data_IF_479282165108
#
_entry.id   IF_479282165108
#
_cell.length_a   1.000
_cell.length_b   1.000
_cell.length_c   1.000
_cell.angle_alpha   90.00
_cell.angle_beta   90.00
_cell.angle_gamma   90.00
#
_symmetry.space_group_name_H-M   'P 1'
#
loop_
_entity.id
_entity.type
_entity.pdbx_description
1 polymer ?
#
# COMPACT_ATOMS: atom_id res chain seq x y z
N UNK A 1 39.98 -7.18 9.38
CA UNK A 1 38.89 -6.56 8.56
C UNK A 1 38.21 -8.07 8.43
N UNK A 2 36.75 -8.19 8.90
CA UNK A 2 35.85 -9.03 8.41
C UNK A 2 34.87 -8.46 7.93
N UNK A 3 34.54 -8.85 6.68
CA UNK A 3 33.68 -8.87 5.90
C UNK A 3 32.48 -9.59 6.01
N UNK A 4 31.33 -8.94 6.09
CA UNK A 4 30.36 -9.52 6.67
C UNK A 4 29.47 -9.05 4.74
N UNK A 5 29.32 -10.61 4.62
CA UNK A 5 28.40 -10.42 3.44
C UNK A 5 27.28 -10.32 3.45
N UNK A 6 26.27 -9.59 2.92
CA UNK A 6 24.77 -9.36 2.52
C UNK A 6 24.22 -10.15 1.76
N UNK A 7 23.25 -10.56 2.23
CA UNK A 7 22.57 -11.87 1.79
C UNK A 7 21.74 -10.81 1.17
N UNK A 8 21.14 -10.29 -0.63
CA UNK A 8 19.99 -9.65 -1.00
C UNK A 8 18.91 -10.84 -1.50
N UNK A 9 18.03 -9.84 -0.46
CA UNK A 9 16.69 -10.27 -1.18
C UNK A 9 16.65 -10.27 -2.55
N UNK A 10 15.98 -11.11 -3.38
CA UNK A 10 15.32 -11.11 -5.01
C UNK A 10 14.42 -9.82 -4.90
N UNK A 11 14.43 -9.09 -5.65
CA UNK A 11 13.39 -7.87 -6.25
C UNK A 11 12.83 -9.13 -7.30
N UNK A 12 11.53 -9.11 -7.11
CA UNK A 12 10.43 -9.62 -8.64
C UNK A 12 10.63 -8.34 -8.96
N UNK A 13 10.81 -7.91 -9.99
CA UNK A 13 10.43 -6.42 -10.54
C UNK A 13 9.24 -6.84 -11.94
N UNK A 14 7.88 -6.48 -11.70
CA UNK A 14 6.87 -6.61 -12.82
C UNK A 14 7.24 -5.63 -13.80
N UNK A 15 7.91 -5.79 -14.37
CA UNK A 15 7.55 -4.64 -15.35
C UNK A 15 6.52 -4.84 -16.69
N UNK A 16 5.75 -3.54 -16.93
CA UNK A 16 4.29 -3.69 -17.65
C UNK A 16 5.19 -3.08 -18.92
N UNK A 17 4.90 -3.71 -19.99
CA UNK A 17 5.24 -3.17 -20.96
C UNK A 17 3.97 -2.97 -22.46
N UNK A 18 3.14 -1.62 -22.38
CA UNK A 18 2.01 -1.31 -22.88
C UNK A 18 1.72 -1.08 -24.31
N UNK A 19 2.61 -2.27 -25.20
CA UNK A 19 2.19 -2.00 -26.52
C UNK A 19 2.22 -3.40 -27.02
N UNK A 20 0.72 -3.58 -26.60
CA UNK A 20 0.31 -4.68 -27.61
C UNK A 20 -1.32 -5.14 -27.76
N UNK A 21 -2.38 -4.91 -28.41
CA UNK A 21 -3.35 -5.05 -28.02
C UNK A 21 -4.10 -6.97 -28.54
N UNK A 22 -4.87 -7.03 -27.93
CA UNK A 22 -5.09 -8.62 -28.26
C UNK A 22 -4.08 -9.41 -27.65
N UNK A 23 -4.42 -10.48 -26.35
CA UNK A 23 -4.31 -11.84 -25.62
C UNK A 23 -5.72 -12.22 -26.20
N UNK A 24 -5.39 -13.80 -26.71
CA UNK A 24 -6.16 -14.81 -26.06
C UNK A 24 -5.60 -15.89 -25.16
N UNK A 25 -5.89 -16.52 -24.47
CA UNK A 25 -5.44 -17.22 -23.01
C UNK A 25 -4.89 -18.68 -23.68
N UNK A 26 -3.47 -18.02 -23.41
CA UNK A 26 -2.89 -19.29 -23.46
C UNK A 26 -1.72 -20.36 -22.24
N UNK A 27 -2.06 -21.28 -22.02
CA UNK A 27 -1.22 -22.77 -21.04
C UNK A 27 0.10 -22.00 -21.12
N UNK A 28 -0.47 -21.60 -19.32
CA UNK A 28 1.60 -21.97 -19.16
C UNK A 28 2.13 -23.21 -18.48
N UNK A 29 2.57 -23.60 -18.82
CA UNK A 29 2.92 -24.83 -18.73
C UNK A 29 5.00 -24.10 -17.58
N UNK A 30 4.58 -24.06 -16.89
CA UNK A 30 6.24 -23.79 -16.36
C UNK A 30 6.93 -24.96 -16.17
N UNK A 31 7.68 -25.52 -16.84
CA UNK A 31 8.77 -26.23 -16.71
C UNK A 31 10.43 -25.68 -16.34
N UNK A 32 10.75 -25.11 -14.91
CA UNK A 32 11.97 -25.02 -15.11
C UNK A 32 12.91 -25.89 -14.02
N UNK A 33 13.36 -26.98 -14.90
CA UNK A 33 14.26 -27.69 -14.08
C UNK A 33 15.83 -27.02 -13.29
N UNK A 34 15.60 -26.99 -12.06
CA UNK A 34 17.07 -26.14 -11.79
C UNK A 34 18.04 -27.46 -11.69
N UNK A 35 19.12 -27.27 -12.39
CA UNK A 35 20.07 -28.69 -11.59
C UNK A 35 21.23 -27.72 -11.02
N UNK A 36 20.96 -28.00 -10.40
CA UNK A 36 22.21 -27.96 -8.61
C UNK A 36 23.42 -29.00 -9.18
N UNK A 37 24.45 -28.71 -9.93
CA UNK A 37 25.85 -29.46 -9.70
C UNK A 37 26.61 -29.05 -7.91
N UNK A 38 26.18 -29.47 -7.21
CA UNK A 38 27.28 -29.76 -6.06
C UNK A 38 28.67 -30.62 -6.21
N UNK A 39 29.57 -29.94 -6.71
CA UNK A 39 30.67 -30.39 -6.99
C UNK A 39 31.52 -30.92 -5.39
N UNK A 40 31.64 -32.23 -4.90
CA UNK A 40 32.43 -32.77 -4.10
C UNK A 40 32.54 -33.59 -2.73
N UNK A 41 31.00 -34.60 -2.69
CA UNK A 41 30.84 -34.96 -1.11
C UNK A 41 30.25 -36.17 -2.22
N UNK A 42 31.24 -37.85 -1.67
CA UNK A 42 30.77 -39.17 -2.04
C UNK A 42 30.19 -39.49 -0.13
N UNK A 43 28.47 -39.92 -0.43
CA UNK A 43 28.08 -40.13 0.45
C UNK A 43 27.62 -41.26 0.14
N UNK A 44 27.69 -42.83 1.39
CA UNK A 44 27.68 -44.30 1.04
C UNK A 44 26.38 -43.96 1.69
N UNK A 45 25.49 -45.14 0.77
CA UNK A 45 24.19 -45.46 1.17
C UNK A 45 23.30 -45.22 2.10
N UNK A 46 23.89 -45.55 3.19
CA UNK A 46 23.49 -45.93 4.32
C UNK A 46 23.22 -44.70 5.73
N UNK A 47 24.20 -43.46 5.00
CA UNK A 47 23.46 -42.50 5.97
C UNK A 47 22.28 -41.70 4.85
N UNK A 48 21.82 -41.94 4.21
CA UNK A 48 20.72 -41.31 3.45
C UNK A 48 19.59 -42.08 4.31
N UNK A 49 19.08 -42.68 4.95
CA UNK A 49 17.90 -43.11 5.52
C UNK A 49 17.65 -42.49 6.39
N UNK A 50 18.49 -42.15 7.24
CA UNK A 50 18.26 -41.22 8.53
C UNK A 50 18.02 -39.97 8.13
N UNK A 51 18.88 -39.33 7.16
CA UNK A 51 18.07 -38.21 7.25
C UNK A 51 16.93 -37.37 6.09
N UNK A 52 16.67 -38.70 5.56
CA UNK A 52 15.18 -38.62 4.47
C UNK A 52 14.01 -38.42 5.67
N UNK A 53 14.31 -39.66 7.02
CA UNK A 53 12.96 -39.34 8.06
C UNK A 53 12.81 -38.43 8.47
N UNK A 54 13.52 -37.81 8.71
CA UNK A 54 13.52 -35.90 9.35
C UNK A 54 13.21 -35.00 8.54
N UNK A 55 13.08 -34.88 7.21
CA UNK A 55 12.83 -33.66 6.10
C UNK A 55 11.23 -34.24 5.41
N UNK A 56 10.72 -35.07 6.09
CA UNK A 56 9.44 -34.96 5.56
C UNK A 56 8.49 -34.07 6.34
N UNK A 57 9.09 -32.61 6.72
CA UNK A 57 8.36 -31.33 6.54
C UNK A 57 7.55 -31.32 5.28
N UNK A 58 6.50 -31.83 5.05
CA UNK A 58 5.57 -31.71 3.69
C UNK A 58 5.77 -29.97 3.69
N UNK A 59 6.30 -29.58 2.74
CA UNK A 59 6.16 -28.58 2.49
C UNK A 59 4.67 -28.24 1.74
N UNK A 60 3.77 -27.88 2.40
CA UNK A 60 2.52 -28.16 2.27
C UNK A 60 2.51 -26.98 1.25
N UNK A 61 2.62 -26.90 -0.04
CA UNK A 61 2.32 -25.49 -1.38
C UNK A 61 0.83 -25.88 -0.91
N UNK A 62 0.56 -24.91 -0.21
CA UNK A 62 -0.80 -24.11 0.44
C UNK A 62 -1.11 -23.74 -0.96
N UNK A 63 -2.58 -23.76 -1.66
CA UNK A 63 -3.03 -23.23 -2.83
C UNK A 63 -2.44 -21.95 -3.01
N UNK A 64 -1.52 -21.23 -3.51
CA UNK A 64 -2.02 -19.49 -2.90
C UNK A 64 -3.37 -19.16 -3.67
N UNK A 65 -3.88 -18.87 -2.48
CA UNK A 65 -5.65 -18.15 -2.64
C UNK A 65 -5.67 -16.91 -2.55
N UNK A 66 -6.27 -16.03 -4.00
CA UNK A 66 -6.23 -14.92 -3.98
C UNK A 66 -7.50 -14.11 -2.96
N UNK A 67 -6.74 -13.31 -2.08
CA UNK A 67 -7.77 -12.69 -1.26
C UNK A 67 -8.77 -12.00 -2.40
N UNK A 68 -10.14 -11.44 -2.03
CA UNK A 68 -10.59 -10.74 -2.72
C UNK A 68 -11.48 -10.27 -1.72
N UNK A 69 -11.77 -8.26 -1.75
CA UNK A 69 -11.63 -7.54 -0.37
C UNK A 69 -13.11 -6.93 -1.44
N UNK A 70 -14.12 -6.74 -0.12
CA UNK A 70 -15.49 -6.26 -0.55
C UNK A 70 -14.70 -4.19 0.17
N UNK A 71 -14.89 -3.40 -0.84
CA UNK A 71 -14.34 -2.36 -0.18
C UNK A 71 -15.38 -1.42 0.55
N UNK A 72 -14.55 -0.73 1.74
CA UNK A 72 -15.64 -0.08 2.12
C UNK A 72 -15.07 1.86 1.83
N UNK A 73 -16.75 2.37 1.63
CA UNK A 73 -16.87 3.51 1.06
C UNK A 73 -16.96 4.51 2.40
N UNK A 74 -16.69 5.94 2.04
CA UNK A 74 -16.70 6.91 2.91
C UNK A 74 -17.11 7.84 2.26
N UNK A 75 -18.57 8.72 2.46
CA UNK A 75 -18.77 9.90 2.66
C UNK A 75 -17.96 11.35 2.91
N UNK A 76 -17.41 12.01 2.00
CA UNK A 76 -16.68 13.21 2.53
C UNK A 76 -17.62 14.33 1.88
N UNK A 77 -17.66 15.44 2.71
CA UNK A 77 -18.13 16.74 1.79
C UNK A 77 -17.38 17.27 0.34
N UNK A 78 -15.85 16.57 0.48
CA UNK A 78 -15.17 17.13 -0.89
C UNK A 78 -15.28 15.93 -1.59
N UNK A 79 -16.19 14.68 -1.45
CA UNK A 79 -15.92 13.29 -2.25
C UNK A 79 -16.87 13.61 -3.70
N UNK A 80 -16.72 13.20 -4.42
CA UNK A 80 -17.44 12.95 -6.17
C UNK A 80 -18.26 11.89 -6.65
N UNK A 81 -18.17 11.80 -8.03
CA UNK A 81 -18.70 10.90 -8.30
C UNK A 81 -17.81 9.61 -9.03
N UNK A 82 -16.49 10.00 -8.95
CA UNK A 82 -15.33 8.98 -10.10
C UNK A 82 -15.45 7.99 -9.60
N UNK A 83 -15.57 7.54 -8.40
CA UNK A 83 -15.60 5.94 -8.22
C UNK A 83 -16.65 5.06 -8.87
N UNK A 84 -17.71 5.87 -9.08
CA UNK A 84 -18.90 5.00 -9.94
C UNK A 84 -18.41 5.21 -11.37
N UNK A 85 -18.46 6.23 -11.90
CA UNK A 85 -18.49 6.94 -12.99
C UNK A 85 -17.26 6.43 -13.79
N UNK A 86 -16.03 6.55 -13.31
CA UNK A 86 -14.83 6.04 -13.85
C UNK A 86 -14.49 4.53 -13.75
N UNK A 87 -14.51 3.74 -12.56
CA UNK A 87 -14.13 2.64 -11.98
C UNK A 87 -15.28 1.61 -11.62
N UNK A 88 -16.86 2.30 -11.93
CA UNK A 88 -17.29 0.81 -11.93
C UNK A 88 -18.21 0.31 -10.60
N UNK A 89 -17.66 1.16 -9.47
CA UNK A 89 -18.32 1.04 -7.98
C UNK A 89 -19.73 1.24 -7.82
N UNK A 90 -20.13 0.52 -6.95
CA UNK A 90 -21.57 0.49 -6.41
C UNK A 90 -21.13 1.97 -5.03
N UNK A 91 -21.20 3.14 -5.38
CA UNK A 91 -21.31 4.09 -4.35
C UNK A 91 -21.97 4.40 -4.05
N UNK A 92 -22.41 4.75 -2.34
CA UNK A 92 -23.54 4.90 -1.79
C UNK A 92 -24.23 5.90 -1.62
N UNK A 93 -23.23 7.44 -2.07
CA UNK A 93 -24.24 8.62 -2.68
C UNK A 93 -22.77 9.38 -3.81
N UNK A 94 -23.49 10.38 -4.65
CA UNK A 94 -22.98 11.50 -5.26
C UNK A 94 -21.98 12.07 -4.31
N UNK A 95 -21.47 11.98 -2.63
CA UNK A 95 -20.53 12.05 -2.47
C UNK A 95 -19.82 11.18 -1.53
N UNK A 96 -19.46 10.45 -2.39
CA UNK A 96 -18.49 9.03 -1.66
C UNK A 96 -17.16 9.94 -2.29
N UNK A 97 -16.61 10.17 -1.04
CA UNK A 97 -15.19 10.68 -1.69
C UNK A 97 -14.06 9.41 -1.60
N UNK A 98 -13.86 8.15 -0.34
CA UNK A 98 -13.07 6.98 -0.30
C UNK A 98 -13.34 5.98 -0.32
N UNK A 99 -12.90 5.08 -1.16
CA UNK A 99 -12.98 3.32 -1.03
C UNK A 99 -11.37 3.38 -0.80
N UNK A 100 -12.00 2.32 0.30
CA UNK A 100 -10.89 1.81 1.22
C UNK A 100 -11.21 -0.06 0.63
N UNK A 101 -10.04 0.12 -0.42
CA UNK A 101 -9.55 -1.07 -1.03
C UNK A 101 -9.09 -2.15 -0.46
N UNK A 102 -8.24 -2.03 1.00
CA UNK A 102 -7.34 -2.62 1.68
C UNK A 102 -7.40 -1.96 3.06
N UNK A 103 -8.08 -2.65 3.53
CA UNK A 103 -8.35 -2.13 5.30
C UNK A 103 -8.63 -3.17 6.30
N UNK A 104 -7.87 -3.56 7.15
CA UNK A 104 -8.36 -3.92 8.71
C UNK A 104 -8.58 -3.02 9.41
N UNK A 105 -8.89 -1.63 9.35
CA UNK A 105 -8.85 -0.42 10.17
C UNK A 105 -10.29 -0.68 10.82
N UNK A 106 -10.18 -0.29 12.40
CA UNK A 106 -11.53 -0.49 13.03
C UNK A 106 -12.75 0.19 12.95
N UNK A 107 -12.55 1.55 11.86
CA UNK A 107 -13.66 2.38 11.36
C UNK A 107 -13.98 1.91 9.94
N UNK A 108 -13.40 0.72 9.10
CA UNK A 108 -13.86 0.24 8.04
C UNK A 108 -12.69 -1.28 7.39
N UNK A 109 -13.35 -2.19 8.45
CA UNK A 109 -12.54 -2.80 7.92
C UNK A 109 -13.20 -3.98 6.66
N UNK A 110 -12.50 -4.39 5.87
CA UNK A 110 -13.05 -4.83 4.43
C UNK A 110 -13.22 -6.26 4.78
N UNK A 111 -14.78 -7.02 4.50
CA UNK A 111 -14.68 -8.21 4.37
C UNK A 111 -13.63 -9.18 2.85
N UNK A 112 -13.70 -10.63 3.39
CA UNK A 112 -12.96 -11.13 2.18
C UNK A 112 -14.65 -11.72 1.51
N UNK A 113 -14.57 -11.67 0.19
CA UNK A 113 -15.37 -12.09 -0.52
C UNK A 113 -14.99 -13.43 -1.80
N UNK A 114 -15.66 -14.26 -1.40
CA UNK A 114 -15.57 -15.68 -1.91
C UNK A 114 -14.48 -16.32 -1.05
N UNK A 115 -14.52 -17.95 -2.11
CA UNK A 115 -13.25 -18.64 -1.26
C UNK A 115 -12.98 -19.26 0.14
N UNK A 116 -12.56 -19.70 0.87
CA UNK A 116 -12.29 -20.48 2.00
C UNK A 116 -12.48 -19.34 2.94
N UNK A 117 -12.37 -17.90 3.27
CA UNK A 117 -12.81 -17.05 4.38
C UNK A 117 -13.80 -16.41 4.07
N UNK A 118 -14.59 -16.69 2.83
CA UNK A 118 -15.92 -15.68 2.41
C UNK A 118 -16.91 -15.15 3.92
N UNK A 119 -16.75 -14.03 3.64
CA UNK A 119 -17.36 -13.20 5.06
C UNK A 119 -16.94 -12.35 6.83
N UNK A 120 -15.30 -13.14 6.61
CA UNK A 120 -14.69 -13.19 7.20
C UNK A 120 -14.15 -11.54 7.45
N UNK A 121 -13.47 -10.83 8.56
CA UNK A 121 -12.93 -9.32 8.37
C UNK A 121 -11.31 -9.36 8.18
N UNK A 122 -10.66 -8.89 6.98
CA UNK A 122 -9.66 -8.85 7.32
C UNK A 122 -8.39 -8.85 8.24
N UNK A 123 -9.18 -8.33 9.22
CA UNK A 123 -8.22 -8.01 11.01
C UNK A 123 -8.50 -9.07 10.98
N UNK A 124 -9.43 -10.05 11.39
CA UNK A 124 -9.42 -11.44 11.65
C UNK A 124 -8.99 -12.69 11.40
N UNK A 125 -8.25 -12.34 9.89
CA UNK A 125 -7.37 -12.97 9.15
C UNK A 125 -5.97 -12.53 9.61
N UNK A 126 -5.97 -11.10 9.58
CA UNK A 126 -4.52 -11.16 10.02
C UNK A 126 -4.47 -11.48 11.41
N UNK A 127 -5.18 -11.60 12.42
CA UNK A 127 -4.31 -12.33 13.74
C UNK A 127 -4.60 -13.97 13.56
N UNK A 128 -5.23 -14.44 13.47
CA UNK A 128 -5.93 -15.49 13.58
C UNK A 128 -5.16 -16.42 12.18
N UNK A 129 -4.25 -15.71 11.05
CA UNK A 129 -3.97 -16.67 10.51
C UNK A 129 -2.92 -16.33 9.69
N UNK A 130 -1.84 -15.79 10.60
CA UNK A 130 -0.72 -14.80 10.28
C UNK A 130 0.42 -15.47 9.20
N UNK A 131 0.59 -16.68 8.76
CA UNK A 131 1.10 -17.58 7.52
C UNK A 131 0.51 -16.76 6.32
N UNK A 132 -0.64 -16.43 5.91
CA UNK A 132 -1.14 -15.60 4.67
C UNK A 132 -0.52 -14.38 4.79
N UNK A 133 0.26 -13.58 5.60
CA UNK A 133 1.13 -12.54 5.75
C UNK A 133 2.21 -12.49 5.87
N UNK A 134 3.00 -14.06 5.29
CA UNK A 134 4.88 -14.26 5.81
C UNK A 134 4.59 -13.78 7.13
N UNK A 135 3.98 -14.33 8.17
CA UNK A 135 3.99 -14.15 9.26
C UNK A 135 4.61 -12.80 9.55
N UNK A 136 4.42 -11.21 9.14
CA UNK A 136 4.99 -9.76 9.49
C UNK A 136 4.55 -9.85 11.00
N UNK A 137 5.72 -8.94 11.97
CA UNK A 137 5.87 -9.14 13.15
C UNK A 137 5.07 -7.77 13.19
N UNK A 138 3.70 -7.67 13.68
CA UNK A 138 3.26 -6.42 14.12
C UNK A 138 1.49 -6.87 14.55
N UNK A 139 1.19 -6.28 16.00
CA UNK A 139 0.08 -6.73 16.39
C UNK A 139 -1.86 -5.78 15.35
N UNK A 140 -0.69 -5.01 14.56
CA UNK A 140 -2.18 -4.28 13.60
C UNK A 140 -1.53 -4.69 11.61
N UNK A 141 -2.56 -4.65 11.24
CA UNK A 141 -2.13 -4.79 9.82
C UNK A 141 -1.76 -3.13 9.36
N UNK A 142 -0.56 -3.56 8.87
CA UNK A 142 0.40 -2.13 8.43
C UNK A 142 -0.12 -0.92 7.59
N UNK A 143 -0.79 -1.58 6.59
CA UNK A 143 -1.55 -0.94 5.69
C UNK A 143 -2.66 -0.11 5.30
N UNK A 144 -3.47 0.65 5.01
CA UNK A 144 -4.38 1.57 4.17
C UNK A 144 -4.15 1.49 2.91
N UNK A 145 -4.61 0.95 2.37
CA UNK A 145 -4.92 1.43 0.80
C UNK A 145 -6.26 1.87 -0.02
N UNK A 146 -6.41 2.72 -0.54
CA UNK A 146 -7.80 3.56 -0.45
C UNK A 146 -7.55 4.56 -1.84
N UNK A 147 -8.47 4.73 -2.53
CA UNK A 147 -9.22 5.45 -3.52
C UNK A 147 -9.53 6.52 -2.99
N UNK A 148 -9.15 7.52 -3.56
CA UNK A 148 -9.65 9.60 -3.28
C UNK A 148 -10.13 9.67 -4.37
N UNK A 149 -11.47 10.08 -4.40
CA UNK A 149 -12.25 10.93 -5.27
C UNK A 149 -12.24 12.29 -4.90
N UNK A 150 -11.61 12.87 -4.93
CA UNK A 150 -11.39 14.80 -4.77
C UNK A 150 -12.25 15.63 -5.93
N UNK A 151 -13.58 15.83 -5.62
CA UNK A 151 -14.02 16.79 -6.00
C UNK A 151 -13.48 17.70 -5.88
N UNK A 152 -13.61 18.60 -4.49
CA UNK A 152 -13.32 19.53 -4.04
C UNK A 152 -12.09 19.09 -3.29
N UNK A 153 -11.01 20.67 -2.64
CA UNK A 153 -10.21 20.06 -2.01
C UNK A 153 -10.44 19.60 -0.49
N UNK A 154 -9.28 18.82 -0.24
CA UNK A 154 -9.35 18.54 1.26
C UNK A 154 -8.31 19.51 1.89
N UNK A 155 -8.49 18.95 3.12
CA UNK A 155 -7.94 20.04 4.29
C UNK A 155 -6.33 19.65 4.28
N UNK A 156 -5.80 20.60 4.53
CA UNK A 156 -3.87 20.99 4.80
C UNK A 156 -3.88 19.98 5.99
N UNK A 157 -3.00 19.27 6.28
CA UNK A 157 -2.93 18.14 7.28
C UNK A 157 -1.09 17.76 7.22
N UNK A 158 -0.51 17.44 8.07
CA UNK A 158 0.41 16.89 8.48
C UNK A 158 0.75 15.58 10.13
N UNK A 159 1.16 14.51 9.27
CA UNK A 159 1.03 13.78 9.62
C UNK A 159 2.52 13.19 11.06
N UNK A 160 2.31 12.51 12.22
CA UNK A 160 3.47 12.24 12.81
C UNK A 160 4.12 11.57 12.69
N UNK A 161 5.55 10.79 12.96
CA UNK A 161 6.09 9.45 13.12
C UNK A 161 5.78 9.09 14.20
N UNK A 162 6.40 7.53 14.02
CA UNK A 162 5.79 6.65 15.04
C UNK A 162 6.63 7.04 16.33
N UNK A 163 7.33 7.51 16.45
CA UNK A 163 8.10 8.57 17.94
C UNK A 163 7.39 9.26 18.37
N UNK A 164 6.71 10.43 17.62
CA UNK A 164 5.89 11.20 18.19
C UNK A 164 4.60 10.87 18.47
N UNK A 165 3.85 10.11 17.31
CA UNK A 165 2.27 9.06 17.90
C UNK A 165 2.53 8.47 18.94
N UNK A 166 3.51 7.56 19.03
CA UNK A 166 3.56 6.95 20.71
C UNK A 166 3.56 8.10 21.60
N UNK A 167 4.09 8.91 21.63
CA UNK A 167 4.46 9.82 23.13
C UNK A 167 3.05 10.45 22.69
N UNK A 168 2.38 11.55 21.85
CA UNK A 168 1.47 12.31 21.66
C UNK A 168 -0.04 12.17 21.74
N UNK A 169 -0.17 10.50 20.66
CA UNK A 169 -1.25 10.30 20.22
C UNK A 169 -1.90 8.58 20.99
N UNK A 170 -1.53 8.47 22.12
CA UNK A 170 -1.43 7.60 23.09
C UNK A 170 -1.43 6.16 22.06
N UNK A 171 -0.10 6.12 22.06
CA UNK A 171 0.76 4.72 21.69
C UNK A 171 0.35 4.90 20.07
N UNK A 172 -0.81 5.82 19.45
CA UNK A 172 -0.77 5.26 18.24
C UNK A 172 0.50 5.35 17.08
N UNK A 173 0.89 4.19 16.46
CA UNK A 173 1.53 4.30 15.08
C UNK A 173 1.29 5.66 13.80
N UNK A 174 2.55 6.47 13.59
CA UNK A 174 2.94 7.25 12.98
C UNK A 174 2.17 7.36 11.47
N UNK A 175 2.28 7.76 10.89
CA UNK A 175 1.40 8.11 9.25
C UNK A 175 2.62 8.02 8.16
N UNK A 176 2.95 7.00 7.71
CA UNK A 176 3.55 7.91 6.43
C UNK A 176 2.84 7.13 5.20
N UNK A 177 2.63 8.29 4.18
CA UNK A 177 1.95 7.72 3.10
C UNK A 177 2.69 8.08 1.28
N UNK A 178 1.89 7.66 0.27
CA UNK A 178 2.08 7.79 -0.73
C UNK A 178 1.00 7.84 -1.47
N UNK A 179 1.15 8.09 -2.71
CA UNK A 179 0.15 8.85 -3.44
C UNK A 179 0.80 8.47 -5.04
N UNK A 180 -0.69 7.86 -6.05
CA UNK A 180 -0.11 7.67 -7.00
C UNK A 180 -1.29 8.05 -8.15
N UNK A 181 -1.30 9.38 -8.58
CA UNK A 181 -2.69 9.69 -9.51
C UNK A 181 -2.87 9.04 -10.44
N UNK A 182 -4.10 8.52 -10.11
CA UNK A 182 -4.60 7.75 -10.90
C UNK A 182 -5.41 8.50 -12.19
N UNK A 183 -5.84 9.72 -11.99
CA UNK A 183 -6.73 10.66 -13.01
C UNK A 183 -6.57 12.08 -12.22
N UNK A 184 -6.28 13.01 -13.11
CA UNK A 184 -6.38 14.79 -12.58
C UNK A 184 -7.04 15.13 -13.63
N UNK A 185 -7.84 16.45 -13.68
CA UNK A 185 -8.21 17.46 -14.54
C UNK A 185 -7.00 17.99 -14.43
N UNK A 186 -7.08 18.67 -15.93
CA UNK A 186 -6.03 19.17 -16.42
C UNK A 186 -5.55 21.36 -15.86
N UNK A 187 -4.46 20.97 -15.38
CA UNK A 187 -3.88 22.44 -14.61
C UNK A 187 -4.22 22.11 -13.04
N UNK A 188 -4.63 20.79 -12.86
CA UNK A 188 -4.36 20.54 -11.22
C UNK A 188 -3.13 20.82 -10.74
N UNK A 189 -3.42 20.94 -8.97
CA UNK A 189 -2.39 20.84 -8.58
C UNK A 189 -2.57 20.13 -6.74
N UNK A 190 -1.68 19.91 -6.40
CA UNK A 190 -2.12 19.70 -5.13
C UNK A 190 -0.70 20.16 -3.75
N UNK A 191 -0.91 20.22 -2.60
CA UNK A 191 0.04 20.50 -1.36
C UNK A 191 1.12 19.75 -1.30
N UNK A 192 2.72 20.02 -1.31
CA UNK A 192 3.24 19.18 -1.06
C UNK A 192 4.62 20.08 -0.06
N UNK A 193 4.46 20.29 1.33
CA UNK A 193 5.53 21.13 1.96
C UNK A 193 4.84 22.47 1.88
N UNK A 194 6.01 23.32 2.01
CA UNK A 194 6.24 24.60 2.34
C UNK A 194 7.26 25.47 1.82
N UNK A 195 7.22 26.75 1.75
CA UNK A 195 7.82 27.83 1.31
C UNK A 195 9.15 28.21 2.06
N UNK A 196 8.64 28.51 3.33
CA UNK A 196 9.13 28.63 4.74
C UNK A 196 11.24 28.40 4.92
N UNK A 197 11.97 29.30 4.95
CA UNK A 197 13.68 28.94 4.60
C UNK A 197 13.59 28.23 5.92
N UNK A 198 13.39 28.66 7.00
CA UNK A 198 13.58 28.18 8.55
C UNK A 198 12.46 28.31 9.47
N UNK A 199 12.79 27.67 10.89
CA UNK A 199 11.83 27.74 11.83
C UNK A 199 10.99 29.17 11.97
N UNK A 200 11.62 30.24 12.11
CA UNK A 200 11.60 31.80 12.50
C UNK A 200 10.60 31.65 11.54
N UNK A 201 10.83 31.65 10.06
CA UNK A 201 10.41 32.38 8.80
C UNK A 201 8.73 31.54 8.67
N UNK A 202 9.27 29.97 9.00
CA UNK A 202 7.56 29.39 9.52
C UNK A 202 6.79 29.58 10.61
N UNK A 203 7.32 29.90 11.36
CA UNK A 203 6.47 30.52 12.70
C UNK A 203 5.77 31.91 12.57
N UNK A 204 6.32 32.78 11.75
CA UNK A 204 5.80 34.27 11.01
C UNK A 204 4.87 34.03 10.37
N UNK A 205 5.38 33.64 8.85
CA UNK A 205 4.28 33.41 7.94
C UNK A 205 3.17 32.53 8.69
N UNK A 206 2.78 32.13 9.40
CA UNK A 206 1.64 31.17 9.99
C UNK A 206 0.86 32.32 10.80
N UNK A 207 1.89 32.79 11.80
CA UNK A 207 1.10 34.17 12.60
C UNK A 207 0.70 35.07 11.89
N UNK A 208 1.33 35.37 10.84
CA UNK A 208 0.45 36.65 9.84
C UNK A 208 -0.10 36.11 8.57
N UNK A 209 -0.63 35.27 8.45
CA UNK A 209 -2.10 34.37 8.40
C UNK A 209 -1.42 34.45 6.85
N UNK A 210 -0.02 34.29 6.34
CA UNK A 210 0.62 34.10 5.32
C UNK A 210 0.57 33.31 4.39
N UNK A 211 -0.59 32.59 4.25
CA UNK A 211 -0.95 31.42 3.70
C UNK A 211 -0.51 30.99 2.16
N UNK A 212 -1.08 31.75 1.41
CA UNK A 212 -0.67 31.70 -0.30
C UNK A 212 0.89 31.97 -0.09
N UNK A 213 1.69 32.45 0.33
CA UNK A 213 3.08 32.29 0.67
C UNK A 213 3.95 31.51 0.84
N UNK A 214 3.37 30.96 1.95
CA UNK A 214 3.51 29.27 2.80
C UNK A 214 3.14 28.37 2.07
N UNK A 215 2.23 27.73 1.46
CA UNK A 215 1.65 26.80 1.26
C UNK A 215 3.03 26.50 -0.17
N UNK A 216 2.98 25.18 -0.23
CA UNK A 216 3.75 24.84 -1.55
C UNK A 216 2.90 24.11 -2.36
N UNK A 217 2.46 24.60 -3.36
CA UNK A 217 1.90 24.02 -4.44
C UNK A 217 2.66 23.54 -5.79
N UNK A 218 2.66 22.37 -5.83
CA UNK A 218 2.93 21.37 -7.31
C UNK A 218 2.03 20.87 -8.25
N UNK A 219 2.31 21.34 -9.73
CA UNK A 219 1.09 20.48 -10.55
C UNK A 219 1.34 19.25 -10.68
N UNK A 220 0.65 18.40 -10.90
CA UNK A 220 -0.15 17.25 -11.33
C UNK A 220 -0.24 16.27 -12.35
N UNK A 221 -0.19 15.55 -12.62
CA UNK A 221 -0.90 14.82 -14.00
C UNK A 221 -0.76 13.40 -13.44
N UNK A 222 -1.38 12.77 -14.44
CA UNK A 222 -2.05 11.06 -14.30
C UNK A 222 -0.71 10.35 -14.48
N UNK A 223 -0.59 9.43 -13.56
CA UNK A 223 0.77 8.68 -13.34
C UNK A 223 2.08 9.24 -12.72
N UNK A 224 1.93 10.14 -11.97
CA UNK A 224 2.71 10.90 -11.23
C UNK A 224 2.63 10.28 -9.48
N UNK A 225 3.64 10.32 -9.20
CA UNK A 225 3.82 9.27 -7.16
C UNK A 225 4.51 10.27 -7.13
N UNK A 226 4.26 10.18 -5.55
CA UNK A 226 4.30 11.03 -4.03
C UNK A 226 4.51 10.76 -3.19
N UNK A 227 6.14 10.64 -2.93
CA UNK A 227 5.91 10.12 -1.22
C UNK A 227 5.94 11.01 -0.18
N UNK A 228 5.31 11.30 0.79
CA UNK A 228 4.81 11.95 1.38
C UNK A 228 5.57 11.26 2.98
N UNK A 229 6.18 12.03 3.73
CA UNK A 229 6.64 11.33 4.51
C UNK A 229 6.11 12.21 5.77
N UNK A 230 6.13 11.67 7.13
CA UNK A 230 5.67 12.44 8.36
C UNK A 230 6.64 13.62 8.49
N UNK A 231 5.34 14.47 9.03
CA UNK A 231 6.03 15.94 8.98
C UNK A 231 6.03 17.06 7.69
N UNK A 232 5.71 16.31 6.80
CA UNK A 232 5.35 17.25 5.37
C UNK A 232 3.86 17.29 5.29
N UNK A 233 3.97 18.90 4.93
CA UNK A 233 2.35 19.90 4.99
C UNK A 233 2.21 19.19 3.55
N UNK A 234 0.91 18.68 3.62
CA UNK A 234 0.35 18.27 2.68
C UNK A 234 -1.22 18.52 2.45
N UNK A 235 -1.83 18.50 1.08
CA UNK A 235 -3.19 18.18 1.15
C UNK A 235 -3.20 18.10 -0.92
N UNK A 236 -4.36 17.06 -0.87
CA UNK A 236 -5.14 16.74 -1.92
C UNK A 236 -6.22 18.05 -2.64
N UNK A 237 -6.23 18.56 -3.77
CA UNK A 237 -6.36 19.26 -4.30
C UNK A 237 -7.82 18.70 -5.01
N UNK A 238 -8.94 19.49 -5.57
CA UNK A 238 -10.16 19.24 -6.09
C UNK A 238 -9.72 18.70 -7.66
N UNK A 239 -10.10 18.05 -8.48
CA UNK A 239 -10.29 17.35 -9.81
C UNK A 239 -9.16 16.20 -9.69
N UNK A 240 -8.51 15.66 -8.60
CA UNK A 240 -7.51 14.75 -8.41
C UNK A 240 -8.76 13.46 -8.04
N UNK A 241 -8.22 12.12 -8.46
CA UNK A 241 -8.06 10.52 -8.61
C UNK A 241 -6.77 9.98 -7.79
N UNK A 242 -6.77 9.86 -6.49
CA UNK A 242 -5.79 9.03 -6.09
C UNK A 242 -5.54 7.77 -5.29
N UNK A 243 -4.54 6.96 -5.85
CA UNK A 243 -4.39 5.89 -5.00
C UNK A 243 -3.32 5.68 -3.43
#
# INVERSE_FOLDING_TARGET
GMDRGMHSAGNCILSYNPANGSQTAGDYSCKSHVSLKVSGFSFTSRAMGSIIKETEKTWRVLPMELLFLEPVFKEAIWGGTKLRDSFGYDIPSDTTGECWAISAHKNGDCKIAGGRYDGRYLSQLWEEEPELFGNYPGSQFPLLIKIIDAKNDLSIQVHPDDAYASEHENGSLGKTECWYVLDCEPGTKIVIGHNAKDKKELEEMIRQGRWDEFIRVTDVKKGDFFQINPGCLHAIKGGTVIL
#
